data_IF_747967713280
#
_entry.id   IF_747967713280
#
_cell.length_a   1.000
_cell.length_b   1.000
_cell.length_c   1.000
_cell.angle_alpha   90.00
_cell.angle_beta   90.00
_cell.angle_gamma   90.00
#
_symmetry.space_group_name_H-M   'P 1'
#
loop_
_entity.id
_entity.type
_entity.pdbx_description
1 polymer ?
#
# COMPACT_ATOMS: atom_id res chain seq x y z
N UNK A 1 18.09 13.74 3.48
CA UNK A 1 18.07 12.39 3.98
C UNK A 1 17.22 11.73 2.73
N UNK A 2 18.07 11.39 2.00
CA UNK A 2 17.81 10.16 0.90
C UNK A 2 16.86 9.31 0.77
N UNK A 3 16.39 8.67 -0.11
CA UNK A 3 15.28 7.57 -0.19
C UNK A 3 15.98 6.40 0.42
N UNK A 4 17.24 6.17 -0.48
CA UNK A 4 18.08 4.95 0.38
C UNK A 4 18.17 4.43 1.61
N UNK A 5 17.99 5.65 2.27
CA UNK A 5 18.63 5.64 3.86
C UNK A 5 17.20 5.42 4.65
N UNK A 6 16.15 5.94 3.78
CA UNK A 6 14.87 5.67 4.99
C UNK A 6 14.59 4.56 4.69
N UNK A 7 14.75 3.46 3.51
CA UNK A 7 14.35 1.78 3.24
C UNK A 7 15.35 1.40 4.26
N UNK A 8 16.75 1.54 4.28
CA UNK A 8 17.82 1.10 5.59
C UNK A 8 16.93 0.84 6.66
N UNK A 9 16.28 2.28 7.28
CA UNK A 9 15.73 2.72 8.50
C UNK A 9 14.78 1.82 8.97
N UNK A 10 13.59 1.76 7.59
CA UNK A 10 12.24 0.97 7.04
C UNK A 10 12.42 -0.63 7.72
N UNK A 11 14.06 -1.33 7.27
CA UNK A 11 13.82 -2.49 7.05
C UNK A 11 14.65 -2.84 8.79
N UNK A 12 15.63 -2.10 9.08
CA UNK A 12 15.56 -2.06 10.65
C UNK A 12 14.36 -2.62 11.86
N UNK A 13 13.16 -1.51 11.21
CA UNK A 13 11.78 -1.33 12.60
C UNK A 13 11.41 -2.54 11.86
N UNK A 14 10.83 -3.01 10.50
CA UNK A 14 10.53 -4.61 10.86
C UNK A 14 11.75 -5.84 11.45
N UNK A 15 12.49 -5.61 11.25
CA UNK A 15 13.40 -6.78 11.82
C UNK A 15 13.31 -6.42 13.47
N UNK A 16 13.42 -5.36 14.28
CA UNK A 16 13.22 -5.29 15.52
C UNK A 16 11.74 -5.26 15.63
N UNK A 17 10.93 -4.97 14.84
CA UNK A 17 9.46 -5.43 15.64
C UNK A 17 8.81 -6.82 15.34
N UNK A 18 9.66 -7.39 14.33
CA UNK A 18 9.32 -9.55 14.58
C UNK A 18 10.05 -9.46 15.81
N UNK A 19 11.72 -9.41 16.09
CA UNK A 19 12.16 -9.59 17.67
C UNK A 19 11.34 -9.61 18.62
N UNK A 20 10.89 -8.19 18.74
CA UNK A 20 9.93 -7.95 20.25
C UNK A 20 8.60 -8.11 20.06
N UNK A 21 8.14 -8.82 19.23
CA UNK A 21 6.56 -9.21 19.06
C UNK A 21 5.84 -9.91 20.11
N UNK A 22 6.67 -11.07 20.21
CA UNK A 22 6.11 -11.95 21.20
C UNK A 22 6.19 -11.37 22.69
N UNK A 23 7.60 -10.82 22.76
CA UNK A 23 7.34 -10.54 24.30
C UNK A 23 6.40 -9.31 24.79
N UNK A 24 6.30 -8.01 23.73
CA UNK A 24 5.35 -7.59 23.65
C UNK A 24 4.30 -7.61 24.06
N UNK A 25 3.51 -8.69 23.33
CA UNK A 25 2.08 -9.03 23.46
C UNK A 25 2.30 -9.87 24.50
N UNK A 26 3.01 -10.29 24.81
CA UNK A 26 3.17 -11.07 26.80
C UNK A 26 2.69 -10.14 27.53
N UNK A 27 3.57 -9.40 27.45
CA UNK A 27 3.35 -7.91 28.56
C UNK A 27 2.45 -6.81 28.25
N UNK A 28 1.60 -6.58 26.91
CA UNK A 28 0.29 -6.16 27.27
C UNK A 28 -0.86 -7.20 28.04
N UNK A 29 -0.64 -8.27 27.59
CA UNK A 29 -1.62 -9.26 28.16
C UNK A 29 -1.65 -9.16 29.43
N UNK A 30 -0.45 -9.49 30.18
CA UNK A 30 -0.22 -8.86 31.76
C UNK A 30 -0.63 -7.66 31.87
N UNK A 31 -0.22 -6.88 31.46
CA UNK A 31 -0.98 -5.24 32.00
C UNK A 31 -2.00 -4.85 31.60
N UNK A 32 -2.56 -5.66 30.86
CA UNK A 32 -4.09 -5.37 30.74
C UNK A 32 -4.89 -6.06 31.96
N UNK A 33 -4.50 -7.17 32.36
CA UNK A 33 -5.38 -8.23 32.36
C UNK A 33 -5.60 -7.96 34.06
N UNK A 34 -7.31 -7.48 34.42
CA UNK A 34 -7.40 -6.90 35.76
C UNK A 34 -7.19 -7.57 37.03
N UNK A 35 -7.37 -9.37 36.83
CA UNK A 35 -7.68 -10.51 37.74
C UNK A 35 -6.29 -10.33 38.38
N UNK A 36 -4.90 -10.20 37.72
CA UNK A 36 -3.56 -10.03 38.19
C UNK A 36 -3.73 -9.01 39.29
N UNK A 37 -2.92 -8.67 40.09
CA UNK A 37 -2.27 -7.97 41.30
C UNK A 37 -1.50 -6.46 40.83
N UNK A 38 -1.61 -5.63 41.40
CA UNK A 38 -1.44 -4.22 40.43
C UNK A 38 0.28 -4.45 40.56
N UNK A 39 1.00 -4.94 41.67
CA UNK A 39 2.52 -4.98 40.95
C UNK A 39 2.95 -5.77 40.27
N UNK A 40 2.66 -6.89 39.87
CA UNK A 40 3.08 -7.56 38.48
C UNK A 40 2.42 -6.67 37.19
N UNK A 41 1.41 -6.09 37.37
CA UNK A 41 1.04 -5.28 36.06
C UNK A 41 1.86 -4.02 35.53
N UNK A 42 1.84 -3.23 37.18
CA UNK A 42 3.36 -2.03 36.84
C UNK A 42 4.68 -2.81 36.30
N UNK A 43 5.35 -4.00 36.88
CA UNK A 43 6.16 -4.54 36.64
C UNK A 43 6.26 -4.91 34.87
N UNK A 44 5.25 -5.17 34.67
CA UNK A 44 4.98 -5.13 33.33
C UNK A 44 4.80 -4.16 32.19
N UNK A 45 4.13 -3.00 33.01
CA UNK A 45 4.58 -1.75 32.31
C UNK A 45 5.25 -1.19 32.00
N UNK A 46 6.37 -1.43 32.61
CA UNK A 46 7.75 -1.11 33.40
C UNK A 46 9.03 -1.61 31.88
N UNK A 47 8.44 -2.61 31.38
CA UNK A 47 8.87 -3.62 30.94
C UNK A 47 8.50 -3.13 29.81
N UNK A 48 7.14 -3.19 28.94
CA UNK A 48 6.61 -2.08 27.87
C UNK A 48 7.27 -1.04 27.49
N UNK A 49 7.63 -0.10 28.74
CA UNK A 49 8.51 0.88 28.30
C UNK A 49 9.97 0.80 27.88
N UNK A 50 10.63 -0.07 28.06
CA UNK A 50 11.95 -0.37 27.32
C UNK A 50 11.50 -0.73 25.95
N UNK A 51 10.60 -1.68 25.66
CA UNK A 51 10.64 -2.10 24.48
C UNK A 51 9.57 -0.59 23.42
N UNK A 52 9.34 -0.03 23.67
CA UNK A 52 8.38 0.88 23.29
C UNK A 52 9.13 2.34 22.99
N UNK A 53 10.32 2.14 23.07
CA UNK A 53 11.93 2.93 23.03
C UNK A 53 12.06 3.63 21.05
N UNK A 54 11.22 3.13 19.72
CA UNK A 54 10.56 4.01 18.78
C UNK A 54 10.86 2.48 17.55
N UNK A 55 11.52 1.51 17.53
CA UNK A 55 11.75 0.53 16.77
C UNK A 55 11.15 -0.84 16.36
N UNK A 56 10.35 -1.24 17.84
CA UNK A 56 9.90 -2.78 18.32
C UNK A 56 8.59 -2.59 18.26
N UNK A 57 8.04 -1.27 17.61
CA UNK A 57 6.14 -1.05 17.32
C UNK A 57 5.86 -1.07 16.25
N UNK A 58 4.71 -2.47 15.56
CA UNK A 58 4.13 -2.43 14.64
C UNK A 58 3.66 -1.45 13.84
N UNK A 59 3.03 -0.39 15.21
CA UNK A 59 2.63 0.87 14.57
C UNK A 59 3.38 1.64 13.66
N UNK A 60 5.27 1.45 13.79
CA UNK A 60 5.67 2.72 13.42
C UNK A 60 6.57 1.71 12.06
N UNK A 61 6.31 0.93 11.74
CA UNK A 61 6.06 0.08 10.27
C UNK A 61 5.54 0.78 9.60
N UNK A 62 5.59 2.04 8.29
CA UNK A 62 5.17 1.98 7.74
C UNK A 62 4.86 1.65 5.96
N UNK A 63 3.97 1.11 5.46
CA UNK A 63 3.80 0.95 4.20
C UNK A 63 4.48 1.85 2.74
N UNK A 64 5.34 1.35 2.20
CA UNK A 64 6.53 1.87 1.14
C UNK A 64 6.27 0.99 -0.32
N UNK A 65 6.58 1.87 -1.18
CA UNK A 65 6.58 0.82 -2.75
C UNK A 65 7.67 -0.11 -2.43
N UNK A 66 7.54 -1.10 -3.21
CA UNK A 66 8.75 -1.89 -2.93
C UNK A 66 9.82 -1.56 -4.35
N UNK A 67 9.68 -1.11 -5.74
CA UNK A 67 10.06 -0.27 -6.65
C UNK A 67 10.96 0.83 -6.19
N UNK A 68 10.26 1.35 -5.76
CA UNK A 68 10.73 3.27 -5.31
C UNK A 68 11.42 3.65 -3.66
N UNK A 69 10.32 2.94 -2.88
CA UNK A 69 10.78 2.97 -1.73
C UNK A 69 9.78 4.56 -1.01
N UNK A 70 8.85 4.87 -1.83
CA UNK A 70 8.27 5.85 -1.68
C UNK A 70 7.52 5.70 -0.53
N UNK A 71 7.37 6.02 0.59
CA UNK A 71 5.76 6.20 1.34
C UNK A 71 4.56 7.10 1.45
N UNK A 72 3.99 7.49 0.42
CA UNK A 72 3.10 8.17 -0.55
C UNK A 72 2.31 7.63 -1.09
N UNK A 73 0.93 7.36 -1.38
CA UNK A 73 0.04 6.58 -2.30
C UNK A 73 0.60 5.36 -2.61
N UNK A 74 0.93 4.41 -1.82
CA UNK A 74 1.08 3.32 -2.06
C UNK A 74 -0.06 2.22 -1.54
N UNK A 75 -0.57 1.41 -2.56
CA UNK A 75 -1.61 0.24 -2.99
C UNK A 75 -0.99 -0.59 -2.70
N UNK A 76 -2.03 -0.85 -1.00
CA UNK A 76 -1.45 -2.13 -0.52
C UNK A 76 -1.99 -3.22 -0.55
N UNK A 77 -2.48 -3.36 -1.96
CA UNK A 77 -3.12 -5.05 -2.94
C UNK A 77 -1.75 -5.21 -3.18
N UNK A 78 -1.08 -3.84 -3.49
CA UNK A 78 0.18 -4.45 -4.77
C UNK A 78 1.60 -4.32 -4.28
N UNK A 79 1.03 -3.34 -2.92
CA UNK A 79 2.56 -3.19 -2.40
C UNK A 79 3.43 -1.92 -2.98
N UNK A 80 2.79 -1.12 -4.54
CA UNK A 80 3.37 -0.33 -5.38
C UNK A 80 2.67 1.36 -5.19
N UNK A 81 3.11 1.67 -6.09
CA UNK A 81 3.02 3.54 -5.45
C UNK A 81 1.88 3.59 -6.85
N UNK A 82 1.55 4.52 -6.47
CA UNK A 82 0.24 5.23 -7.56
C UNK A 82 0.76 4.85 -9.13
N UNK A 83 2.37 5.85 -9.07
CA UNK A 83 2.72 5.84 -10.59
C UNK A 83 3.83 4.54 -11.00
N UNK A 84 3.89 3.90 -10.31
CA UNK A 84 4.56 2.37 -10.50
C UNK A 84 3.17 1.78 -10.98
N UNK A 85 2.55 1.90 -10.28
CA UNK A 85 0.83 0.60 -10.89
C UNK A 85 0.55 1.00 -11.70
N UNK A 86 0.38 2.19 -12.19
CA UNK A 86 0.00 3.11 -13.40
C UNK A 86 0.68 2.63 -14.74
N UNK A 87 2.07 2.61 -14.64
CA UNK A 87 3.54 2.42 -15.54
C UNK A 87 2.99 0.55 -15.61
N UNK A 88 3.14 -0.23 -14.67
CA UNK A 88 2.89 -1.53 -14.95
C UNK A 88 2.05 -2.17 -15.09
N UNK A 89 0.71 -1.51 -14.89
CA UNK A 89 -0.70 -2.27 -15.65
C UNK A 89 -1.12 -1.45 -17.17
N UNK A 90 -0.27 -0.38 -17.52
CA UNK A 90 -0.18 0.06 -18.81
C UNK A 90 0.60 -0.99 -19.21
N UNK A 91 2.03 -1.37 -18.98
CA UNK A 91 2.74 -2.27 -19.84
C UNK A 91 2.25 -3.53 -19.74
N UNK A 92 1.17 -3.98 -18.94
CA UNK A 92 0.73 -5.11 -18.89
C UNK A 92 -0.66 -5.70 -20.06
N UNK A 93 -1.43 -4.15 -20.02
CA UNK A 93 -2.21 -3.97 -21.09
C UNK A 93 -2.05 -4.36 -22.75
N UNK A 94 -0.41 -3.83 -23.27
CA UNK A 94 0.05 -4.28 -24.14
C UNK A 94 1.00 -4.97 -24.19
N UNK A 95 0.92 -6.39 -23.82
CA UNK A 95 1.49 -7.43 -23.97
C UNK A 95 0.33 -8.79 -24.16
N UNK A 96 0.58 -9.29 -25.54
CA UNK A 96 -0.02 -9.98 -26.17
C UNK A 96 0.41 -11.50 -26.62
N UNK A 97 1.53 -11.49 -24.97
CA UNK A 97 2.53 -12.58 -25.50
C UNK A 97 2.01 -13.47 -24.27
N UNK A 98 1.74 -14.57 -23.98
CA UNK A 98 0.82 -15.62 -22.85
C UNK A 98 1.84 -16.01 -21.74
N UNK A 99 3.37 -15.95 -22.26
CA UNK A 99 4.51 -16.29 -21.18
C UNK A 99 4.71 -16.05 -20.37
N UNK A 100 4.79 -14.20 -20.19
CA UNK A 100 5.15 -13.64 -18.83
C UNK A 100 3.88 -12.89 -17.90
N UNK A 101 3.12 -13.16 -18.34
CA UNK A 101 1.88 -13.09 -17.08
C UNK A 101 2.28 -13.90 -15.75
N UNK A 102 3.22 -15.46 -16.14
CA UNK A 102 3.90 -16.18 -15.02
C UNK A 102 4.57 -15.32 -14.21
N UNK A 103 5.20 -14.30 -14.51
CA UNK A 103 5.72 -13.20 -13.58
C UNK A 103 5.24 -12.53 -12.59
N UNK A 104 3.93 -11.98 -12.64
CA UNK A 104 2.80 -11.21 -11.80
C UNK A 104 1.80 -12.26 -11.41
N UNK A 105 1.61 -13.51 -12.11
CA UNK A 105 0.90 -14.42 -11.43
C UNK A 105 1.52 -14.88 -10.32
N UNK A 106 2.74 -15.17 -11.11
CA UNK A 106 3.82 -16.07 -9.47
C UNK A 106 4.12 -14.94 -8.09
N UNK A 107 4.21 -13.39 -8.75
CA UNK A 107 3.74 -12.44 -7.44
C UNK A 107 2.77 -12.65 -6.98
N UNK A 108 1.57 -12.49 -7.52
CA UNK A 108 0.34 -12.03 -6.78
C UNK A 108 -0.04 -13.76 -6.05
N UNK A 109 0.51 -14.81 -6.64
CA UNK A 109 0.20 -16.34 -6.01
C UNK A 109 1.30 -16.18 -4.37
N UNK A 110 2.88 -15.60 -4.32
CA UNK A 110 3.50 -15.30 -3.53
C UNK A 110 2.79 -14.39 -2.79
N UNK A 111 2.15 -13.41 -2.81
CA UNK A 111 1.10 -12.30 -1.93
C UNK A 111 0.18 -13.32 -1.43
N UNK A 112 -0.38 -13.77 -2.46
CA UNK A 112 -1.53 -14.41 -2.28
C UNK A 112 -1.18 -15.66 -0.84
N UNK A 113 -0.29 -16.34 -0.84
CA UNK A 113 0.20 -17.76 0.04
C UNK A 113 0.79 -16.10 1.49
N UNK A 114 0.91 -15.26 1.25
CA UNK A 114 1.47 -14.29 2.29
C UNK A 114 0.24 -14.23 3.19
N UNK A 115 -1.26 -14.18 2.73
CA UNK A 115 -2.37 -14.33 4.25
C UNK A 115 -2.75 -13.02 4.48
N UNK A 116 -2.71 -11.89 3.39
CA UNK A 116 -3.40 -10.67 3.75
C UNK A 116 -4.74 -10.48 2.97
N UNK A 117 -5.64 -11.19 3.18
CA UNK A 117 -6.63 -10.91 2.54
C UNK A 117 -7.88 -10.51 3.49
N UNK A 118 -8.33 -9.00 3.18
CA UNK A 118 -8.76 -8.02 4.04
C UNK A 118 -9.44 -7.78 3.01
N UNK A 119 -10.85 -8.02 2.62
CA UNK A 119 -12.17 -7.96 1.91
C UNK A 119 -12.77 -6.27 2.13
N UNK A 120 -12.13 -5.68 0.85
CA UNK A 120 -13.68 -4.27 1.02
C UNK A 120 -13.51 -4.33 -0.76
N UNK A 121 -15.10 -4.61 -1.17
CA UNK A 121 -15.66 -3.86 -1.98
C UNK A 121 -15.13 -2.42 -2.87
N UNK A 122 -15.57 -2.78 -4.00
CA UNK A 122 -15.66 -1.82 -5.06
C UNK A 122 -15.37 -0.45 -4.69
N UNK A 123 -13.72 0.05 -5.38
CA UNK A 123 -13.85 1.35 -6.19
C UNK A 123 -12.98 1.02 -7.30
N UNK A 124 -13.51 0.48 -8.15
CA UNK A 124 -13.42 0.32 -9.39
C UNK A 124 -13.27 1.76 -10.04
N UNK A 125 -12.42 3.21 -9.89
CA UNK A 125 -12.31 4.25 -10.47
C UNK A 125 -11.25 4.07 -11.08
N UNK A 126 -11.22 3.72 -12.67
CA UNK A 126 -10.06 3.57 -13.36
C UNK A 126 -9.67 5.43 -13.09
N UNK A 127 -8.13 5.14 -12.56
CA UNK A 127 -7.84 6.29 -12.32
C UNK A 127 -6.60 6.58 -13.52
N UNK A 128 -6.97 6.03 -14.76
CA UNK A 128 -5.98 5.86 -15.87
C UNK A 128 -6.62 7.01 -17.01
N UNK A 129 -7.89 7.43 -16.81
CA UNK A 129 -8.33 8.66 -17.65
C UNK A 129 -7.69 9.83 -17.27
N UNK A 130 -6.52 10.65 -18.24
CA UNK A 130 -6.40 12.21 -18.01
C UNK A 130 -7.70 12.79 -18.15
N UNK A 131 -7.98 13.74 -17.31
CA UNK A 131 -9.01 14.72 -17.63
C UNK A 131 -9.25 15.10 -18.95
N UNK A 132 -7.93 15.29 -19.67
CA UNK A 132 -7.31 15.66 -21.42
C UNK A 132 -8.47 14.59 -22.54
N UNK A 133 -8.89 13.81 -21.67
CA UNK A 133 -9.42 12.81 -22.54
C UNK A 133 -11.16 12.52 -22.90
N UNK A 134 -11.85 13.35 -22.11
CA UNK A 134 -13.44 13.90 -21.76
C UNK A 134 -13.24 14.69 -22.86
N UNK A 135 -12.19 15.72 -23.00
CA UNK A 135 -12.14 17.44 -24.00
C UNK A 135 -11.71 16.68 -25.37
N UNK A 136 -11.14 15.48 -25.34
CA UNK A 136 -10.69 15.36 -26.92
C UNK A 136 -12.11 14.54 -27.43
N UNK A 137 -12.76 13.97 -26.98
CA UNK A 137 -13.91 13.17 -27.86
C UNK A 137 -15.15 14.44 -27.57
N UNK A 138 -15.36 15.17 -26.61
CA UNK A 138 -16.30 16.25 -26.77
C UNK A 138 -16.25 17.47 -28.49
N UNK A 139 -14.73 17.61 -28.69
CA UNK A 139 -14.39 18.49 -29.73
C UNK A 139 -14.68 17.48 -31.31
N UNK A 140 -14.88 16.11 -31.28
CA UNK A 140 -14.77 15.31 -32.92
C UNK A 140 -15.95 15.83 -33.16
N UNK A 141 -17.06 15.94 -32.18
CA UNK A 141 -18.55 15.73 -32.63
C UNK A 141 -19.26 16.98 -33.15
N UNK A 142 -18.37 17.80 -33.52
CA UNK A 142 -18.61 19.51 -33.82
C UNK A 142 -18.28 19.80 -35.36
N UNK A 143 -17.85 19.13 -35.91
CA UNK A 143 -16.74 19.02 -37.03
C UNK A 143 -17.93 17.99 -38.22
N UNK A 144 -18.49 17.59 -38.48
CA UNK A 144 -19.45 16.73 -38.89
C UNK A 144 -20.62 17.47 -39.39
N UNK A 145 -20.73 18.54 -40.03
CA UNK A 145 -21.63 18.81 -41.28
C UNK A 145 -22.95 19.28 -40.80
N UNK A 146 -23.89 20.52 -40.87
CA UNK A 146 -25.20 20.72 -42.29
C UNK A 146 -25.52 22.38 -41.99
N UNK A 147 -25.50 22.92 -43.08
CA UNK A 147 -25.57 24.41 -43.02
C UNK A 147 -27.32 24.38 -42.89
N UNK A 148 -27.54 25.59 -42.69
CA UNK A 148 -28.99 26.06 -42.44
C UNK A 148 -28.98 27.72 -42.82
N UNK A 149 -29.49 28.40 -43.95
CA UNK A 149 -29.45 29.34 -44.36
C UNK A 149 -30.89 30.27 -43.72
N UNK A 150 -30.63 30.91 -42.94
CA UNK A 150 -31.53 31.92 -42.57
C UNK A 150 -31.72 33.38 -43.27
N UNK A 151 -31.57 34.33 -44.40
CA UNK A 151 -32.15 35.52 -45.04
C UNK A 151 -32.00 36.24 -43.67
N UNK A 152 -31.52 37.74 -43.76
CA UNK A 152 -32.61 38.71 -43.84
C UNK A 152 -31.44 39.92 -44.37
#
# INVERSE_FOLDING_TARGET
MGAKAQLLRDIRKRLSAEQMEVQRRAFLYVARNTTLPATVRHKAQLGLNTLNGGEGRMGAVKNRCWETGRGRGVISKFGLCRVSTCIVAFADSSSSNSEQKLSVENFQAFIKQAGRTDDVNHVFLHPCLPISFLWYFHRRTMDSGLGRTISK
#
